data_IF_865695506851
#
_entry.id   IF_865695506851
#
_cell.length_a   1.000
_cell.length_b   1.000
_cell.length_c   1.000
_cell.angle_alpha   90.00
_cell.angle_beta   90.00
_cell.angle_gamma   90.00
#
_symmetry.space_group_name_H-M   'P 1'
#
loop_
_entity.id
_entity.type
_entity.pdbx_description
1 polymer ?
#
# COMPACT_ATOMS: atom_id res chain seq x y z
N UNK A 1 -28.24 6.68 -3.21
CA UNK A 1 -27.73 5.81 -3.63
C UNK A 1 -28.86 4.61 -3.31
N UNK A 2 -29.10 3.99 -4.71
CA UNK A 2 -30.10 2.84 -4.72
C UNK A 2 -29.00 2.06 -4.99
N UNK A 3 -29.14 0.91 -4.25
CA UNK A 3 -28.87 -0.48 -4.15
C UNK A 3 -29.68 -1.78 -4.76
N UNK A 4 -28.92 -2.37 -5.70
CA UNK A 4 -29.98 -3.55 -6.22
C UNK A 4 -28.79 -5.14 -5.93
N UNK A 5 -29.94 -5.51 -5.12
CA UNK A 5 -28.81 -6.64 -4.64
C UNK A 5 -30.11 -7.83 -5.15
N UNK A 6 -29.18 -8.68 -5.44
CA UNK A 6 -29.52 -10.23 -6.11
C UNK A 6 -29.27 -11.12 -4.96
N UNK A 7 -29.31 -12.48 -4.64
CA UNK A 7 -28.76 -13.10 -3.41
C UNK A 7 -29.24 -14.68 -4.34
N UNK A 8 -28.29 -15.33 -4.18
CA UNK A 8 -28.86 -17.33 -4.14
C UNK A 8 -29.39 -17.43 -5.50
N UNK A 9 -28.45 -16.89 -6.20
CA UNK A 9 -28.71 -16.89 -8.14
C UNK A 9 -27.64 -17.97 -8.39
N UNK A 10 -27.88 -18.59 -9.56
CA UNK A 10 -27.19 -18.80 -10.31
C UNK A 10 -27.41 -18.42 -11.73
N UNK A 11 -26.29 -17.81 -12.17
CA UNK A 11 -26.20 -16.44 -12.73
C UNK A 11 -25.93 -17.26 -14.45
N UNK A 12 -26.02 -18.60 -14.77
CA UNK A 12 -25.32 -19.07 -15.90
C UNK A 12 -27.17 -19.56 -16.16
N UNK A 13 -28.55 -19.73 -15.59
CA UNK A 13 -29.60 -19.82 -15.89
C UNK A 13 -31.08 -18.53 -15.65
N UNK A 14 -30.19 -17.98 -14.74
CA UNK A 14 -31.32 -16.73 -14.02
C UNK A 14 -30.55 -15.16 -14.11
N UNK A 15 -29.16 -15.31 -14.61
CA UNK A 15 -28.26 -14.12 -14.20
C UNK A 15 -28.87 -12.74 -15.17
N UNK A 16 -29.00 -13.46 -16.52
CA UNK A 16 -29.32 -12.42 -17.81
C UNK A 16 -30.61 -11.80 -17.46
N UNK A 17 -31.60 -12.52 -16.96
CA UNK A 17 -33.19 -12.04 -16.62
C UNK A 17 -33.20 -11.49 -15.65
N UNK A 18 -32.84 -11.98 -14.36
CA UNK A 18 -32.80 -11.09 -13.09
C UNK A 18 -31.89 -9.74 -13.47
N UNK A 19 -30.75 -9.48 -13.75
CA UNK A 19 -30.45 -8.28 -13.87
C UNK A 19 -30.66 -7.45 -14.94
N UNK A 20 -31.75 -8.30 -16.08
CA UNK A 20 -32.77 -7.41 -16.56
C UNK A 20 -33.61 -6.54 -16.39
N UNK A 21 -34.08 -6.68 -14.66
CA UNK A 21 -35.22 -5.84 -13.92
C UNK A 21 -34.12 -4.57 -13.07
N UNK A 22 -33.19 -4.88 -13.53
CA UNK A 22 -32.16 -3.49 -12.30
C UNK A 22 -33.37 -1.85 -12.43
N UNK A 23 -33.43 -1.80 -11.38
CA UNK A 23 -33.86 -0.51 -11.58
C UNK A 23 -33.13 0.48 -12.08
N UNK A 24 -33.45 1.79 -13.04
CA UNK A 24 -32.78 2.73 -13.43
C UNK A 24 -32.14 3.57 -12.47
N UNK A 25 -32.32 3.78 -11.61
CA UNK A 25 -31.83 4.36 -9.64
C UNK A 25 -30.65 3.46 -9.39
N UNK A 26 -30.25 2.49 -9.77
CA UNK A 26 -29.34 1.74 -9.47
C UNK A 26 -27.89 2.35 -9.40
N UNK A 27 -27.24 2.37 -8.33
CA UNK A 27 -25.84 3.13 -8.15
C UNK A 27 -24.36 2.29 -7.57
N UNK A 28 -25.26 0.72 -7.18
CA UNK A 28 -24.54 -0.44 -7.07
C UNK A 28 -25.22 -1.65 -6.96
N UNK A 29 -24.67 -2.37 -7.81
CA UNK A 29 -25.03 -3.32 -8.19
C UNK A 29 -24.20 -4.35 -7.31
N UNK A 30 -25.22 -5.48 -6.34
CA UNK A 30 -25.19 -6.45 -4.99
C UNK A 30 -25.09 -7.95 -5.64
N UNK A 31 -24.33 -8.75 -5.76
CA UNK A 31 -24.39 -10.02 -5.88
C UNK A 31 -23.79 -10.74 -4.47
N UNK A 32 -24.71 -11.78 -3.69
CA UNK A 32 -24.46 -12.51 -2.86
C UNK A 32 -25.07 -13.94 -3.26
N UNK A 33 -24.05 -14.78 -2.48
CA UNK A 33 -24.28 -16.03 -2.67
C UNK A 33 -24.33 -16.68 -4.53
N UNK A 34 -24.02 -15.63 -5.53
CA UNK A 34 -24.28 -15.69 -6.63
C UNK A 34 -23.50 -17.00 -7.47
N UNK A 35 -23.44 -17.95 -7.92
CA UNK A 35 -22.38 -18.81 -8.81
C UNK A 35 -22.85 -18.96 -10.23
N UNK A 36 -21.41 -20.07 -10.47
CA UNK A 36 -21.83 -19.62 -12.19
C UNK A 36 -20.73 -19.20 -12.53
N UNK A 37 -20.98 -18.99 -14.23
CA UNK A 37 -20.05 -17.58 -14.34
C UNK A 37 -20.98 -16.51 -14.97
N UNK A 38 -20.17 -15.56 -15.40
CA UNK A 38 -20.98 -14.04 -15.65
C UNK A 38 -19.86 -13.56 -16.92
N UNK A 39 -20.86 -13.13 -17.74
CA UNK A 39 -20.23 -12.33 -18.94
C UNK A 39 -21.07 -10.63 -18.76
N UNK A 40 -20.93 -10.01 -18.10
CA UNK A 40 -21.06 -8.80 -18.06
C UNK A 40 -21.40 -7.95 -19.49
N UNK A 41 -20.93 -8.08 -20.02
CA UNK A 41 -21.04 -7.69 -21.80
C UNK A 41 -22.30 -7.76 -22.04
N UNK A 42 -22.90 -9.02 -21.99
CA UNK A 42 -24.52 -8.94 -22.24
C UNK A 42 -25.32 -8.69 -21.74
N UNK A 43 -25.04 -7.68 -21.08
CA UNK A 43 -26.11 -6.75 -20.16
C UNK A 43 -26.00 -5.56 -19.93
N UNK A 44 -27.55 -5.00 -19.81
CA UNK A 44 -27.42 -3.18 -20.37
C UNK A 44 -27.52 -2.91 -18.40
N UNK A 45 -26.56 -1.60 -18.26
CA UNK A 45 -26.14 -1.41 -16.80
C UNK A 45 -26.88 -0.14 -16.98
N UNK A 46 -27.65 0.18 -15.94
CA UNK A 46 -28.00 2.06 -15.82
C UNK A 46 -26.99 2.74 -15.76
N UNK A 47 -26.69 4.02 -16.20
CA UNK A 47 -25.56 4.84 -16.25
C UNK A 47 -25.54 5.59 -14.87
N UNK A 48 -26.12 5.34 -14.05
CA UNK A 48 -25.57 5.29 -12.69
C UNK A 48 -24.80 4.73 -11.69
N UNK A 49 -24.81 3.59 -12.22
CA UNK A 49 -23.74 2.44 -11.78
C UNK A 49 -22.43 3.06 -11.40
N UNK A 50 -21.93 2.59 -10.54
CA UNK A 50 -20.67 3.20 -10.18
C UNK A 50 -19.98 1.83 -9.24
N UNK A 51 -20.28 1.23 -8.27
CA UNK A 51 -19.87 -0.19 -7.97
C UNK A 51 -20.78 -1.59 -8.23
N UNK A 52 -19.66 -2.55 -8.53
CA UNK A 52 -20.25 -3.83 -8.56
C UNK A 52 -19.41 -4.22 -7.36
N UNK A 53 -20.69 -4.96 -6.01
CA UNK A 53 -20.03 -5.80 -5.67
C UNK A 53 -20.37 -7.03 -5.46
N UNK A 54 -19.03 -8.16 -5.14
CA UNK A 54 -19.86 -9.21 -5.21
C UNK A 54 -19.49 -10.37 -4.29
N UNK A 55 -20.15 -10.77 -2.91
CA UNK A 55 -20.16 -11.16 -1.45
C UNK A 55 -20.33 -12.75 -1.67
N UNK A 56 -19.76 -13.76 -1.12
CA UNK A 56 -19.48 -15.62 -0.78
C UNK A 56 -20.01 -16.04 -2.03
N UNK A 57 -18.89 -15.12 -3.42
CA UNK A 57 -19.87 -15.54 -5.01
C UNK A 57 -18.74 -17.20 -5.28
N UNK A 58 -19.27 -17.83 -5.26
CA UNK A 58 -18.17 -18.99 -6.05
C UNK A 58 -18.30 -18.79 -7.51
N UNK A 59 -17.59 -17.72 -7.91
CA UNK A 59 -17.85 -17.83 -9.86
C UNK A 59 -16.22 -18.41 -10.48
N UNK A 60 -16.76 -19.09 -11.93
CA UNK A 60 -16.02 -19.81 -12.14
C UNK A 60 -15.16 -18.61 -13.05
N UNK A 61 -15.95 -17.91 -13.76
CA UNK A 61 -15.65 -16.80 -14.97
C UNK A 61 -16.20 -15.66 -14.75
N UNK A 62 -15.18 -14.57 -14.66
CA UNK A 62 -16.29 -13.22 -14.88
C UNK A 62 -15.25 -12.40 -15.98
N UNK A 63 -16.46 -11.60 -16.80
CA UNK A 63 -15.81 -10.90 -17.90
C UNK A 63 -16.68 -9.21 -17.67
N UNK A 64 -15.58 -8.58 -17.52
CA UNK A 64 -16.01 -7.39 -17.24
C UNK A 64 -16.08 -6.36 -18.97
N UNK A 65 -17.17 -6.07 -19.36
CA UNK A 65 -17.17 -4.73 -20.18
C UNK A 65 -16.29 -3.05 -20.11
N UNK A 66 -16.14 -2.93 -21.07
CA UNK A 66 -15.95 -1.37 -20.62
C UNK A 66 -17.28 -0.64 -20.65
N UNK A 67 -16.63 -0.27 -19.38
CA UNK A 67 -17.76 1.03 -18.49
C UNK A 67 -17.41 2.09 -18.47
N UNK A 68 -18.46 3.06 -18.81
CA UNK A 68 -17.86 4.51 -18.93
C UNK A 68 -18.17 4.99 -17.81
N UNK A 69 -18.80 4.53 -16.57
CA UNK A 69 -19.07 5.29 -15.38
C UNK A 69 -18.71 4.31 -14.20
N UNK A 70 -18.25 3.36 -14.15
CA UNK A 70 -18.06 2.04 -13.26
C UNK A 70 -16.51 2.33 -13.03
N UNK A 71 -16.43 2.99 -11.67
CA UNK A 71 -15.28 3.16 -11.30
C UNK A 71 -14.53 2.06 -9.81
N UNK A 72 -15.88 1.38 -9.34
CA UNK A 72 -15.52 0.57 -8.10
C UNK A 72 -15.79 -0.81 -7.88
N UNK A 73 -14.75 -1.82 -8.03
CA UNK A 73 -15.28 -3.18 -7.61
C UNK A 73 -14.93 -3.77 -6.08
N UNK A 74 -15.82 -4.37 -5.76
CA UNK A 74 -15.69 -5.20 -4.31
C UNK A 74 -15.98 -6.46 -3.81
N UNK A 75 -14.60 -7.17 -4.08
CA UNK A 75 -14.85 -8.35 -3.94
C UNK A 75 -14.64 -8.97 -2.53
N UNK A 76 -15.50 -10.17 -1.80
CA UNK A 76 -15.49 -9.85 -0.45
C UNK A 76 -15.71 -12.10 -0.38
N UNK A 77 -14.87 -12.57 -0.16
CA UNK A 77 -15.07 -14.11 0.06
C UNK A 77 -15.90 -14.72 -1.20
N UNK A 78 -14.79 -14.04 -2.56
CA UNK A 78 -15.39 -14.41 -3.73
C UNK A 78 -14.26 -15.80 -4.11
N UNK A 79 -14.77 -16.71 -4.64
CA UNK A 79 -13.86 -17.59 -4.72
C UNK A 79 -13.88 -17.41 -6.91
N UNK A 80 -12.79 -16.93 -7.12
CA UNK A 80 -13.00 -16.75 -8.81
C UNK A 80 -11.88 -17.65 -9.63
N UNK A 81 -11.84 -18.12 -10.68
CA UNK A 81 -11.34 -18.89 -11.05
C UNK A 81 -10.07 -18.23 -12.44
N UNK A 82 -11.25 -17.10 -13.14
CA UNK A 82 -10.18 -16.38 -13.89
C UNK A 82 -11.42 -15.06 -14.05
N UNK A 83 -10.60 -13.41 -14.13
CA UNK A 83 -11.19 -12.67 -14.62
C UNK A 83 -10.88 -12.14 -16.00
N UNK A 84 -11.78 -11.64 -16.52
CA UNK A 84 -11.32 -10.41 -17.83
C UNK A 84 -11.68 -9.54 -17.89
N UNK A 85 -10.64 -8.24 -18.06
CA UNK A 85 -11.34 -6.86 -18.86
C UNK A 85 -11.30 -6.92 -20.27
N UNK A 86 -12.33 -6.77 -20.83
CA UNK A 86 -12.30 -6.39 -22.35
C UNK A 86 -11.66 -5.10 -22.68
N UNK A 87 -11.10 -5.22 -23.45
CA UNK A 87 -10.34 -3.66 -24.35
C UNK A 87 -11.03 -2.33 -24.21
N UNK A 88 -10.88 -1.16 -23.44
CA UNK A 88 -11.43 0.04 -23.50
C UNK A 88 -11.73 0.09 -21.81
N UNK A 89 -11.85 -1.11 -20.97
CA UNK A 89 -12.20 -1.05 -19.71
C UNK A 89 -11.01 -0.26 -18.90
N UNK A 90 -10.87 0.58 -18.78
CA UNK A 90 -9.43 1.89 -18.02
C UNK A 90 -10.54 3.15 -17.42
N UNK A 91 -11.86 2.34 -16.70
CA UNK A 91 -12.09 3.19 -15.48
C UNK A 91 -12.13 2.81 -14.46
N UNK A 92 -11.90 1.85 -13.62
CA UNK A 92 -11.72 1.41 -12.37
C UNK A 92 -10.67 2.21 -11.77
N UNK A 93 -11.22 2.99 -10.65
CA UNK A 93 -9.97 3.85 -9.89
C UNK A 93 -10.04 2.95 -8.64
N UNK A 94 -11.36 2.15 -8.00
CA UNK A 94 -10.68 1.66 -6.77
C UNK A 94 -11.22 0.32 -6.47
N UNK A 95 -10.55 -0.87 -6.63
CA UNK A 95 -10.61 -2.54 -6.85
C UNK A 95 -10.33 -2.63 -5.20
N UNK A 96 -10.96 -3.19 -4.58
CA UNK A 96 -10.84 -3.94 -3.33
C UNK A 96 -11.44 -5.55 -3.37
N UNK A 97 -10.63 -6.40 -2.93
CA UNK A 97 -10.58 -7.66 -3.09
C UNK A 97 -10.11 -8.29 -1.75
N UNK A 98 -10.85 -9.22 -0.83
CA UNK A 98 -11.12 -9.25 0.19
C UNK A 98 -11.51 -11.07 0.53
N UNK A 99 -10.12 -11.68 1.29
CA UNK A 99 -10.94 -13.41 1.12
C UNK A 99 -10.66 -13.68 0.25
N UNK A 100 -10.20 -13.48 -0.94
CA UNK A 100 -10.23 -13.87 -2.22
C UNK A 100 -8.67 -15.27 -2.21
N UNK A 101 -8.45 -16.42 -2.30
CA UNK A 101 -7.21 -17.36 -2.63
C UNK A 101 -6.25 -16.40 -3.06
N UNK A 102 -5.67 -15.42 -3.80
CA UNK A 102 -5.05 -14.69 -4.39
C UNK A 102 -3.23 -15.08 -3.81
N UNK A 103 -2.77 -16.06 -4.79
CA UNK A 103 -1.42 -15.65 -4.42
C UNK A 103 -0.37 -14.77 -4.60
N UNK A 104 -1.18 -13.90 -6.09
CA UNK A 104 -0.44 -12.78 -6.38
C UNK A 104 -1.71 -11.87 -6.90
N UNK A 105 -1.14 -10.75 -7.65
CA UNK A 105 -1.67 -9.67 -8.24
C UNK A 105 -2.97 -10.48 -9.23
N UNK A 106 -3.48 -10.61 -9.48
CA UNK A 106 -4.02 -10.85 -11.01
C UNK A 106 -3.48 -9.89 -12.05
N UNK A 107 -3.15 -10.79 -13.10
CA UNK A 107 -2.25 -9.98 -14.02
C UNK A 107 -3.30 -9.04 -14.52
N UNK A 108 -5.05 -9.59 -14.98
CA UNK A 108 -5.73 -8.40 -15.64
C UNK A 108 -5.89 -7.10 -14.97
N UNK A 109 -5.53 -6.75 -13.80
CA UNK A 109 -5.53 -5.74 -12.88
C UNK A 109 -4.66 -5.09 -13.12
N UNK A 110 -3.32 -5.58 -13.56
CA UNK A 110 -2.25 -4.86 -13.95
C UNK A 110 -2.31 -3.65 -14.83
N UNK A 111 -3.10 -4.23 -15.65
CA UNK A 111 -3.65 -3.54 -17.42
C UNK A 111 -4.38 -2.17 -16.66
N UNK A 112 -4.72 -2.21 -15.21
CA UNK A 112 -5.97 -0.49 -14.89
C UNK A 112 -5.12 0.09 -14.81
N UNK A 113 -4.40 1.18 -16.04
CA UNK A 113 -3.92 2.63 -15.74
C UNK A 113 -4.18 3.52 -14.64
N UNK A 114 -5.61 3.28 -14.64
CA UNK A 114 -5.79 4.17 -13.68
C UNK A 114 -7.00 4.42 -12.54
N UNK A 115 -6.28 2.85 -12.28
CA UNK A 115 -6.73 2.42 -11.04
C UNK A 115 -5.62 3.65 -9.62
N UNK A 116 -6.40 3.91 -8.96
CA UNK A 116 -5.80 4.87 -7.74
C UNK A 116 -5.57 3.77 -6.37
N UNK A 117 -7.04 3.30 -5.92
CA UNK A 117 -6.71 2.18 -4.98
C UNK A 117 -7.13 0.44 -5.04
N UNK A 118 -6.07 -0.17 -4.62
CA UNK A 118 -5.82 -1.54 -4.69
C UNK A 118 -5.70 -2.13 -3.07
N UNK A 119 -6.65 -2.62 -2.74
CA UNK A 119 -6.92 -3.65 -1.44
C UNK A 119 -7.40 -4.83 -1.95
N UNK A 120 -5.99 -5.69 -1.41
CA UNK A 120 -6.11 -6.98 -1.66
C UNK A 120 -5.61 -7.66 -0.60
N UNK A 121 -6.53 -7.40 0.96
CA UNK A 121 -6.52 -8.06 1.81
C UNK A 121 -6.84 -9.35 2.06
N UNK A 122 -6.33 -10.34 3.15
CA UNK A 122 -7.04 -11.60 3.27
C UNK A 122 -6.67 -12.51 2.23
N UNK A 123 -5.84 -12.60 0.78
CA UNK A 123 -5.14 -13.31 -0.34
C UNK A 123 -4.54 -14.41 -0.14
N UNK A 124 -3.83 -14.29 0.84
CA UNK A 124 -2.52 -15.76 0.99
C UNK A 124 -1.42 -15.10 -0.09
N UNK A 125 -1.33 -14.11 -0.76
CA UNK A 125 -0.25 -13.46 -1.33
C UNK A 125 1.10 -13.64 -0.22
N UNK A 126 2.22 -14.88 -0.99
CA UNK A 126 3.72 -14.96 -0.81
C UNK A 126 4.59 -13.91 -0.73
N UNK A 127 4.80 -13.25 -2.19
CA UNK A 127 5.51 -12.41 -2.69
C UNK A 127 4.86 -11.00 -2.81
N UNK A 128 5.57 -9.82 -3.16
CA UNK A 128 5.19 -8.50 -3.38
C UNK A 128 5.93 -8.00 -4.54
N UNK A 129 5.98 -7.85 -5.90
CA UNK A 129 7.15 -7.12 -7.00
C UNK A 129 6.28 -5.93 -6.82
N UNK A 130 7.20 -4.94 -6.59
CA UNK A 130 6.66 -3.21 -7.12
C UNK A 130 6.82 -3.71 -8.80
N UNK A 131 7.86 -4.36 -9.30
CA UNK A 131 8.08 -4.22 -10.84
C UNK A 131 6.62 -4.46 -11.25
N UNK A 132 5.56 -5.29 -10.66
CA UNK A 132 4.45 -5.74 -11.27
C UNK A 132 3.54 -5.01 -11.25
N UNK A 133 3.48 -4.04 -10.59
CA UNK A 133 2.39 -2.89 -10.19
C UNK A 133 2.72 -1.43 -11.02
N UNK A 134 4.21 -1.28 -11.73
CA UNK A 134 5.43 -0.28 -12.24
C UNK A 134 3.72 0.16 -13.36
N UNK A 135 3.23 -0.23 -13.90
CA UNK A 135 2.30 0.19 -15.37
C UNK A 135 0.61 0.70 -14.48
N UNK A 136 0.81 0.74 -12.87
CA UNK A 136 -0.39 1.48 -12.21
C UNK A 136 0.03 2.52 -11.87
N UNK A 137 0.06 3.91 -13.05
CA UNK A 137 0.39 4.64 -12.62
C UNK A 137 0.05 5.89 -11.91
N UNK A 138 -1.46 5.90 -11.42
CA UNK A 138 -2.25 6.39 -11.21
C UNK A 138 -2.62 6.03 -9.78
N UNK A 139 -1.64 5.18 -8.78
CA UNK A 139 -2.07 4.38 -7.75
C UNK A 139 -1.46 5.12 -6.30
N UNK A 140 -2.75 5.48 -6.09
CA UNK A 140 -1.95 6.02 -4.25
C UNK A 140 -2.19 5.35 -3.27
N UNK A 141 -2.60 3.96 -3.14
CA UNK A 141 -2.99 3.51 -1.80
C UNK A 141 -2.51 1.77 -2.47
N UNK A 142 -2.10 1.30 -1.86
CA UNK A 142 -1.88 -0.23 -1.81
C UNK A 142 -1.80 -1.09 -0.83
N UNK A 143 -3.05 -1.63 -0.53
CA UNK A 143 -3.03 -2.44 1.37
C UNK A 143 -3.50 -3.89 0.32
N UNK A 144 -1.91 -4.72 1.07
CA UNK A 144 -2.18 -5.87 0.75
C UNK A 144 -1.38 -6.60 2.54
N UNK A 145 -2.55 -5.92 3.21
CA UNK A 145 -2.63 -6.76 4.77
C UNK A 145 -3.00 -7.53 4.93
N UNK A 146 -2.72 -8.21 6.22
CA UNK A 146 -2.99 -9.96 6.22
C UNK A 146 -2.70 -11.14 4.99
N UNK A 147 -1.75 -10.72 4.65
CA UNK A 147 -1.40 -11.66 3.45
C UNK A 147 0.19 -12.50 3.95
N UNK A 148 0.56 -13.64 3.82
CA UNK A 148 1.54 -13.97 4.31
C UNK A 148 3.20 -13.56 3.38
N UNK A 149 3.00 -12.77 2.96
CA UNK A 149 4.00 -11.55 1.99
C UNK A 149 5.41 -11.80 3.27
N UNK A 150 6.62 -12.58 2.97
CA UNK A 150 7.51 -12.78 3.13
C UNK A 150 9.03 -11.90 2.24
N UNK A 151 8.74 -11.43 1.41
CA UNK A 151 9.33 -11.03 0.31
C UNK A 151 8.99 -9.56 -0.51
N UNK A 152 9.24 -8.68 -0.54
CA UNK A 152 9.02 -8.02 -1.61
C UNK A 152 10.56 -7.63 -2.63
N UNK A 153 10.38 -7.47 -3.92
CA UNK A 153 10.95 -7.16 -4.62
C UNK A 153 10.81 -5.88 -5.27
N UNK A 154 11.85 -5.24 -5.79
CA UNK A 154 12.11 -4.16 -6.82
C UNK A 154 13.30 -4.09 -7.78
N UNK A 155 13.10 -3.93 -9.22
CA UNK A 155 14.43 -3.79 -10.40
C UNK A 155 14.88 -2.58 -9.87
N UNK A 156 16.50 -2.57 -10.77
CA UNK A 156 17.30 -1.39 -10.32
C UNK A 156 16.65 -0.73 -11.63
N UNK A 157 15.40 -0.28 -12.00
CA UNK A 157 14.46 0.66 -13.00
C UNK A 157 13.91 1.39 -12.14
N UNK A 158 13.74 1.50 -11.22
CA UNK A 158 12.83 2.28 -9.92
C UNK A 158 11.57 3.37 -10.77
N UNK A 159 10.94 2.22 -11.29
CA UNK A 159 9.28 3.21 -12.53
C UNK A 159 8.34 3.14 -11.68
N UNK A 160 8.27 2.57 -10.57
CA UNK A 160 6.68 2.22 -10.26
C UNK A 160 6.94 3.50 -9.52
N UNK A 161 5.52 3.05 -9.08
CA UNK A 161 4.21 4.13 -7.30
C UNK A 161 5.26 5.07 -7.24
N UNK A 162 5.35 6.15 -8.47
CA UNK A 162 5.66 7.60 -8.06
C UNK A 162 4.10 8.53 -7.52
N UNK A 163 3.09 7.74 -7.84
CA UNK A 163 2.35 8.46 -6.91
C UNK A 163 1.98 7.56 -5.71
N UNK A 164 2.24 6.59 -5.08
CA UNK A 164 1.98 5.96 -4.05
C UNK A 164 2.08 6.46 -2.51
N UNK A 165 1.01 6.96 -1.85
CA UNK A 165 1.13 7.64 -0.40
C UNK A 165 0.88 6.68 0.40
N UNK A 166 0.25 5.51 0.34
CA UNK A 166 -0.09 4.80 1.59
C UNK A 166 0.51 3.54 0.89
N UNK A 167 1.45 2.85 1.74
CA UNK A 167 1.74 1.40 1.44
C UNK A 167 1.01 0.73 2.83
N UNK A 168 0.69 -0.36 2.84
CA UNK A 168 -0.25 -1.28 3.60
C UNK A 168 0.32 -2.63 3.64
N UNK A 169 1.30 -3.32 4.85
CA UNK A 169 1.57 -4.15 4.80
C UNK A 169 1.52 -5.28 6.24
N UNK A 170 0.44 -4.69 6.85
CA UNK A 170 0.27 -4.85 8.00
C UNK A 170 0.03 -6.70 7.95
N UNK A 171 0.36 -7.19 9.07
CA UNK A 171 -0.55 -8.79 9.37
C UNK A 171 -0.18 -9.40 8.64
N UNK A 172 1.52 -9.33 7.85
CA UNK A 172 2.03 -9.99 6.94
C UNK A 172 3.32 -11.05 7.78
N UNK A 173 4.27 -11.58 7.20
CA UNK A 173 5.37 -12.46 7.51
C UNK A 173 6.58 -12.11 7.32
N UNK A 174 7.07 -10.58 6.78
CA UNK A 174 8.28 -10.45 6.94
C UNK A 174 9.12 -10.29 7.94
N UNK A 175 10.32 -10.69 7.81
CA UNK A 175 11.85 -10.88 8.93
C UNK A 175 12.49 -9.96 8.74
N UNK A 176 12.80 -9.12 7.68
CA UNK A 176 13.28 -8.04 7.23
C UNK A 176 12.78 -7.32 6.33
N UNK A 177 12.81 -5.65 6.65
CA UNK A 177 12.51 -4.52 5.49
C UNK A 177 14.12 -3.70 5.52
N UNK A 178 13.80 -3.56 4.07
CA UNK A 178 14.81 -2.72 3.53
C UNK A 178 14.18 -1.01 3.15
N UNK A 179 14.37 -0.10 3.58
CA UNK A 179 13.91 1.10 2.83
C UNK A 179 14.12 1.60 1.43
N UNK A 180 15.32 0.78 1.49
CA UNK A 180 15.83 1.23 -0.01
C UNK A 180 14.67 0.92 -1.37
N UNK A 181 14.01 -0.24 -0.79
CA UNK A 181 12.97 -0.45 -1.85
C UNK A 181 11.42 0.46 -2.28
N UNK A 182 11.65 1.43 -0.94
CA UNK A 182 10.62 2.72 -0.84
C UNK A 182 11.55 4.20 -1.22
N UNK A 183 12.53 4.11 -1.22
CA UNK A 183 13.22 5.41 -1.28
C UNK A 183 12.56 6.12 -2.42
N UNK A 184 12.12 5.75 -3.68
CA UNK A 184 11.87 6.34 -4.72
C UNK A 184 10.07 6.41 -4.90
N UNK A 185 9.80 6.33 -4.32
CA UNK A 185 8.23 6.47 -3.77
C UNK A 185 7.66 8.17 -3.41
N UNK A 186 8.11 9.14 -4.18
CA UNK A 186 8.38 10.51 -3.56
C UNK A 186 7.04 10.98 -2.78
N UNK A 187 5.90 10.49 -2.90
CA UNK A 187 4.57 10.91 -2.70
C UNK A 187 4.37 10.02 -1.09
N UNK A 188 5.04 8.99 -1.24
CA UNK A 188 4.86 8.23 0.23
C UNK A 188 4.81 9.01 1.57
N UNK A 189 3.58 8.99 2.20
CA UNK A 189 3.11 9.27 3.16
C UNK A 189 3.00 8.63 4.54
N UNK A 190 3.09 7.57 3.83
CA UNK A 190 2.74 6.42 5.26
C UNK A 190 3.30 4.71 4.62
N UNK A 191 4.07 4.37 6.15
CA UNK A 191 4.02 2.86 5.82
C UNK A 191 3.60 1.90 7.02
N UNK A 192 2.97 1.05 7.02
CA UNK A 192 2.52 0.72 8.07
C UNK A 192 3.22 -0.84 7.74
N UNK A 193 4.17 -1.41 8.50
CA UNK A 193 4.27 -2.47 8.93
C UNK A 193 4.17 -3.06 9.71
N UNK A 194 3.11 -3.07 10.71
CA UNK A 194 2.56 -3.13 12.06
C UNK A 194 2.47 -4.65 11.92
N UNK A 195 2.74 -5.93 13.14
CA UNK A 195 2.32 -7.44 13.43
C UNK A 195 2.99 -7.97 11.91
N UNK A 196 4.24 -7.53 11.81
CA UNK A 196 4.97 -8.54 11.03
C UNK A 196 5.72 -9.39 12.03
N UNK A 197 7.32 -10.22 11.55
CA UNK A 197 8.31 -10.81 12.30
C UNK A 197 9.42 -9.40 12.05
N UNK A 198 9.23 -8.99 11.67
CA UNK A 198 10.58 -7.51 11.45
C UNK A 198 11.62 -8.00 12.82
N UNK A 199 12.69 -8.42 12.16
CA UNK A 199 13.78 -8.32 13.75
C UNK A 199 14.97 -7.56 12.76
N UNK A 200 14.94 -6.95 11.34
CA UNK A 200 16.09 -6.60 11.07
C UNK A 200 15.60 -5.27 10.21
N UNK A 201 15.91 -4.00 10.47
CA UNK A 201 15.63 -3.16 9.33
C UNK A 201 17.04 -2.48 9.00
N UNK A 202 16.74 -2.28 7.24
CA UNK A 202 18.67 -1.76 6.77
C UNK A 202 17.81 -0.72 5.75
N UNK A 203 18.85 0.16 5.46
CA UNK A 203 18.02 0.88 4.52
C UNK A 203 19.41 0.86 3.28
N UNK A 204 19.59 0.71 2.53
CA UNK A 204 20.70 0.38 1.23
C UNK A 204 20.30 0.97 0.30
N UNK A 205 21.01 2.53 0.35
CA UNK A 205 21.15 3.36 -0.85
C UNK A 205 22.12 3.27 -1.58
N UNK A 206 21.67 2.93 -2.82
CA UNK A 206 22.34 3.03 -3.53
C UNK A 206 22.91 4.39 -4.38
N UNK A 207 24.42 4.86 -3.87
CA UNK A 207 24.69 6.57 -4.27
C UNK A 207 25.18 6.68 -5.94
N UNK A 208 25.27 5.38 -6.14
CA UNK A 208 25.41 5.87 -7.50
C UNK A 208 24.13 6.13 -8.57
N UNK A 209 23.16 5.34 -7.74
CA UNK A 209 22.06 6.01 -8.41
C UNK A 209 21.27 7.34 -8.12
N UNK A 210 21.56 7.37 -6.61
CA UNK A 210 20.99 8.86 -5.99
C UNK A 210 21.59 9.62 -6.72
N UNK A 211 23.08 9.71 -7.36
CA UNK A 211 22.94 10.94 -8.10
C UNK A 211 22.10 11.17 -9.39
N UNK A 212 21.76 9.89 -9.99
CA UNK A 212 21.32 10.01 -11.24
C UNK A 212 19.82 10.05 -10.92
N UNK A 213 18.88 10.08 -10.02
CA UNK A 213 17.53 10.93 -9.61
C UNK A 213 17.64 12.29 -9.04
N UNK A 214 18.43 13.21 -9.39
CA UNK A 214 18.84 14.48 -8.55
C UNK A 214 18.21 14.51 -6.83
N UNK A 215 19.38 13.81 -6.11
CA UNK A 215 19.02 13.98 -5.05
C UNK A 215 19.38 15.21 -4.49
N UNK A 216 18.34 15.95 -3.58
CA UNK A 216 19.23 17.43 -2.99
C UNK A 216 19.65 17.29 -1.92
N UNK A 217 19.07 16.45 -1.25
CA UNK A 217 19.50 16.29 0.06
C UNK A 217 18.84 17.23 1.19
N UNK A 218 17.92 17.21 1.29
CA UNK A 218 17.28 17.91 2.36
C UNK A 218 17.64 18.26 3.75
N UNK A 219 18.30 17.18 3.77
CA UNK A 219 19.16 16.57 5.30
C UNK A 219 20.30 17.21 5.14
N UNK A 220 20.87 17.96 4.48
CA UNK A 220 22.23 18.85 3.58
C UNK A 220 21.89 20.40 4.02
N UNK A 221 20.64 20.79 4.04
CA UNK A 221 19.54 22.13 4.35
C UNK A 221 19.91 22.19 5.81
N UNK A 222 18.87 21.02 6.14
CA UNK A 222 18.54 21.38 8.00
C UNK A 222 20.05 21.24 8.58
N UNK A 223 20.48 20.53 7.91
CA UNK A 223 22.47 20.59 8.47
C UNK A 223 23.13 21.55 8.88
N UNK A 224 22.99 22.72 7.60
CA UNK A 224 23.04 24.18 6.81
C UNK A 224 22.54 25.25 8.08
N UNK A 225 21.14 24.96 7.90
CA UNK A 225 20.37 25.61 9.16
C UNK A 225 20.66 25.46 10.39
N UNK A 226 20.75 24.78 10.85
CA UNK A 226 21.36 24.42 12.24
C UNK A 226 22.36 24.62 12.64
N UNK A 227 23.65 24.45 11.62
CA UNK A 227 24.77 24.99 11.67
C UNK A 227 25.54 26.58 11.98
N UNK A 228 24.06 27.82 12.19
CA UNK A 228 24.65 29.03 11.77
C UNK A 228 25.19 29.09 10.86
N UNK A 229 25.65 28.64 9.68
CA UNK A 229 25.82 28.86 8.40
C UNK A 229 24.75 29.69 7.54
N UNK A 230 24.06 30.75 7.68
CA UNK A 230 23.02 31.58 7.32
C UNK A 230 22.66 31.00 5.83
N UNK A 231 21.05 31.08 5.69
CA UNK A 231 20.28 30.68 4.38
C UNK A 231 20.33 30.01 3.69
N UNK A 232 21.09 28.67 3.68
CA UNK A 232 20.76 27.93 2.89
C UNK A 232 19.89 27.99 1.89
N UNK A 233 20.15 27.89 0.51
CA UNK A 233 18.83 28.25 -0.10
C UNK A 233 17.38 26.44 -0.31
N UNK A 234 16.82 26.73 0.12
CA UNK A 234 15.67 25.62 0.32
C UNK A 234 16.15 24.35 -1.36
N UNK A 235 16.39 23.41 -1.34
CA UNK A 235 16.01 22.64 -2.63
C UNK A 235 14.95 22.63 -3.46
N UNK A 236 15.16 22.69 -4.59
CA UNK A 236 13.83 22.91 -5.84
C UNK A 236 13.62 21.27 -5.94
N UNK A 237 14.07 20.12 -5.49
CA UNK A 237 13.46 19.29 -5.64
C UNK A 237 12.97 18.51 -4.45
N UNK A 238 12.81 16.67 -4.80
CA UNK A 238 12.02 16.17 -3.66
C UNK A 238 13.38 14.99 -3.19
N UNK A 239 13.32 15.18 -2.06
CA UNK A 239 14.39 14.10 -1.56
C UNK A 239 14.07 12.69 -1.45
N UNK A 240 15.18 11.55 -1.01
CA UNK A 240 14.34 10.55 -0.85
C UNK A 240 13.79 10.37 0.44
N UNK A 241 12.64 9.93 0.78
CA UNK A 241 11.68 9.16 1.35
C UNK A 241 10.96 10.94 1.96
N UNK A 242 10.74 12.21 0.79
CA UNK A 242 10.14 13.42 0.50
C UNK A 242 9.53 13.83 1.71
N UNK A 243 8.81 12.90 1.57
CA UNK A 243 7.40 13.09 2.33
C UNK A 243 6.88 12.03 3.22
N UNK A 244 7.65 10.82 3.94
CA UNK A 244 7.33 10.06 4.43
C UNK A 244 7.11 10.46 5.95
N UNK A 245 6.51 10.41 6.48
CA UNK A 245 6.07 11.08 7.94
C UNK A 245 5.84 10.08 8.69
N UNK A 246 4.77 8.77 8.46
CA UNK A 246 4.55 7.56 9.24
C UNK A 246 5.37 6.51 8.98
N UNK A 247 5.81 5.88 10.29
CA UNK A 247 6.17 4.05 10.00
C UNK A 247 5.45 3.77 10.92
N UNK A 248 4.75 2.78 10.57
CA UNK A 248 4.18 1.93 11.78
C UNK A 248 4.74 0.47 12.10
N UNK A 249 5.62 0.36 12.87
CA UNK A 249 6.42 -0.88 13.09
C UNK A 249 5.49 -1.63 14.43
N UNK A 250 4.48 -1.29 14.83
CA UNK A 250 3.58 -1.65 15.88
C UNK A 250 3.73 -3.39 15.84
N UNK A 251 3.59 -4.45 17.28
CA UNK A 251 3.80 -5.76 17.02
C UNK A 251 4.45 -6.11 16.57
N UNK A 252 6.23 -5.67 16.20
CA UNK A 252 6.98 -6.68 15.47
C UNK A 252 8.08 -7.34 16.76
N UNK A 253 9.02 -8.03 15.80
CA UNK A 253 10.46 -8.87 16.69
C UNK A 253 11.52 -7.84 16.92
N UNK A 254 11.52 -6.60 16.72
CA UNK A 254 12.99 -5.73 16.91
C UNK A 254 13.06 -5.88 18.18
N UNK A 255 15.06 -5.92 18.18
CA UNK A 255 15.49 -6.16 19.61
C UNK A 255 16.21 -5.17 19.86
N UNK A 256 17.00 -4.54 18.56
CA UNK A 256 17.62 -3.20 18.17
C UNK A 256 17.14 -2.28 17.52
N UNK A 257 17.16 -1.00 17.64
CA UNK A 257 16.32 0.07 16.77
C UNK A 257 18.30 0.51 16.54
N UNK A 258 18.56 0.64 15.23
CA UNK A 258 19.48 1.23 14.66
C UNK A 258 19.17 2.85 13.99
N UNK A 259 19.19 4.26 14.76
CA UNK A 259 18.42 5.09 14.16
C UNK A 259 19.23 5.51 12.32
N UNK A 260 20.42 5.29 12.35
CA UNK A 260 21.29 5.21 11.38
C UNK A 260 20.22 4.57 9.95
N UNK A 261 19.37 3.66 10.46
CA UNK A 261 18.65 3.19 9.11
C UNK A 261 17.20 3.84 8.83
N UNK A 262 17.22 5.30 9.39
CA UNK A 262 16.10 6.20 9.21
C UNK A 262 16.68 7.73 9.17
N UNK A 263 17.78 7.65 8.78
CA UNK A 263 18.64 8.63 8.63
C UNK A 263 18.58 9.83 7.60
N UNK A 264 17.70 9.04 6.02
CA UNK A 264 17.80 9.40 5.10
C UNK A 264 15.72 10.27 5.17
N UNK A 265 15.11 10.20 6.30
CA UNK A 265 14.11 10.09 6.24
C UNK A 265 13.50 11.75 7.03
N UNK A 266 14.30 12.78 6.31
CA UNK A 266 14.05 14.48 7.12
C UNK A 266 12.50 14.59 7.96
N UNK A 267 11.48 14.16 6.76
CA UNK A 267 10.12 14.34 7.46
C UNK A 267 9.04 13.52 8.05
N UNK A 268 10.23 12.36 8.61
CA UNK A 268 9.36 11.59 9.63
C UNK A 268 8.98 12.09 11.23
N UNK A 269 7.98 12.11 11.20
CA UNK A 269 7.38 12.57 12.81
C UNK A 269 7.22 11.36 13.77
N UNK A 270 6.61 10.42 13.21
CA UNK A 270 5.90 9.19 14.04
C UNK A 270 6.55 8.05 13.49
N UNK A 271 7.21 7.52 13.92
CA UNK A 271 7.65 5.91 13.99
C UNK A 271 7.16 5.26 15.60
N UNK A 272 6.14 4.22 14.97
CA UNK A 272 5.22 3.71 16.22
C UNK A 272 6.24 2.11 16.24
N UNK A 273 7.26 2.03 17.60
CA UNK A 273 7.66 0.53 17.45
C UNK A 273 7.37 -0.22 18.64
N UNK A 274 5.34 0.36 18.83
CA UNK A 274 5.03 -0.97 19.93
C UNK A 274 5.39 -2.13 20.50
N UNK A 275 4.99 -2.42 21.39
CA UNK A 275 5.08 -4.09 21.55
C UNK A 275 6.04 -5.17 20.65
N UNK A 276 7.53 -4.26 20.69
CA UNK A 276 8.68 -5.05 19.97
C UNK A 276 9.14 -5.37 21.32
N UNK A 277 10.95 -6.08 21.13
CA UNK A 277 10.73 -6.31 22.13
C UNK A 277 13.04 -5.64 22.19
N UNK A 278 12.69 -4.35 21.85
CA UNK A 278 13.91 -3.45 21.90
C UNK A 278 14.51 -3.14 23.10
N UNK A 279 15.88 -4.00 23.37
CA UNK A 279 16.62 -3.80 24.16
C UNK A 279 17.98 -2.51 24.02
N UNK A 280 18.06 -2.39 23.16
CA UNK A 280 18.69 -1.07 22.54
C UNK A 280 19.09 0.08 21.17
N UNK A 281 18.66 0.93 21.42
CA UNK A 281 18.40 2.11 20.35
C UNK A 281 20.04 2.45 20.61
N UNK A 282 20.84 2.30 19.02
CA UNK A 282 21.88 2.81 19.09
C UNK A 282 21.37 4.28 18.45
N UNK A 283 22.33 5.10 18.30
CA UNK A 283 22.17 6.75 18.38
C UNK A 283 23.49 6.77 17.81
N UNK A 284 23.66 7.02 16.88
CA UNK A 284 25.19 7.34 15.87
C UNK A 284 25.04 9.17 15.86
N UNK A 285 25.91 9.82 16.19
CA UNK A 285 26.40 11.21 16.05
C UNK A 285 25.66 11.76 14.72
N UNK A 286 24.62 12.74 14.61
CA UNK A 286 24.23 13.63 13.16
C UNK A 286 23.28 12.26 12.32
N UNK A 287 23.20 11.15 12.79
CA UNK A 287 22.85 10.05 11.64
C UNK A 287 21.14 9.65 12.38
N UNK A 288 20.61 10.48 12.34
CA UNK A 288 18.93 10.29 13.23
C UNK A 288 17.91 11.39 12.17
N UNK A 289 16.74 11.18 11.92
CA UNK A 289 15.67 11.67 11.06
C UNK A 289 15.65 13.40 11.96
N UNK A 290 15.58 14.42 11.27
CA UNK A 290 15.85 15.50 11.39
C UNK A 290 14.26 16.38 12.15
N UNK A 291 12.98 15.35 11.72
CA UNK A 291 11.34 16.22 12.72
C UNK A 291 11.32 15.14 13.50
N UNK A 292 12.14 13.87 13.84
CA UNK A 292 11.54 13.18 14.28
C UNK A 292 11.93 13.35 15.73
N UNK A 293 10.97 13.48 16.11
CA UNK A 293 10.88 13.88 17.75
C UNK A 293 11.78 12.69 18.98
N UNK A 294 13.09 12.42 18.77
CA UNK A 294 13.86 11.50 20.00
C UNK A 294 12.95 11.71 21.44
N UNK A 295 12.64 12.68 21.96
CA UNK A 295 12.26 12.69 23.38
C UNK A 295 10.86 12.25 23.94
N UNK A 296 9.79 12.30 22.27
CA UNK A 296 8.82 11.49 22.33
C UNK A 296 9.34 9.84 22.22
N UNK A 297 10.05 9.46 22.07
CA UNK A 297 10.11 7.94 22.52
C UNK A 297 10.66 7.08 23.63
N UNK A 298 10.82 8.73 24.36
CA UNK A 298 11.39 8.55 26.13
C UNK A 298 10.76 9.10 26.94
N UNK A 299 9.75 8.33 26.99
CA UNK A 299 8.96 8.98 28.09
C UNK A 299 8.57 9.93 28.77
N UNK A 300 7.24 10.40 28.54
CA UNK A 300 6.36 11.22 28.95
C UNK A 300 5.29 11.70 28.04
N UNK A 301 3.87 11.04 28.24
CA UNK A 301 2.85 11.07 27.98
C UNK A 301 2.26 10.84 26.49
N UNK A 302 1.32 9.90 26.98
CA UNK A 302 -0.10 9.41 25.61
C UNK A 302 0.27 8.77 24.58
N UNK A 303 0.21 7.51 24.27
CA UNK A 303 -0.26 6.47 23.39
C UNK A 303 0.96 6.53 22.50
N UNK A 304 2.00 6.32 22.60
CA UNK A 304 3.48 6.25 21.60
C UNK A 304 4.01 5.75 22.55
N UNK A 305 5.13 4.94 22.53
CA UNK A 305 6.12 4.18 23.50
C UNK A 305 6.83 4.38 24.44
N UNK A 306 6.70 4.52 25.86
CA UNK A 306 7.83 4.39 26.69
C UNK A 306 8.68 3.59 26.46
N UNK A 307 9.90 4.04 25.34
CA UNK A 307 11.41 3.48 25.66
C UNK A 307 11.81 3.57 27.09
N UNK A 308 12.42 2.87 27.89
CA UNK A 308 13.50 3.51 28.71
C UNK A 308 14.71 4.11 28.45
N UNK A 309 14.87 5.44 29.44
CA UNK A 309 16.32 6.10 29.04
C UNK A 309 17.51 5.14 28.87
N UNK A 310 17.08 3.48 29.38
CA UNK A 310 18.65 2.74 29.41
C UNK A 310 18.56 2.09 28.70
N UNK A 311 17.71 2.03 27.58
CA UNK A 311 17.80 0.95 26.02
C UNK A 311 19.11 2.27 25.20
N UNK A 312 18.76 3.51 25.57
CA UNK A 312 19.85 4.25 24.32
C UNK A 312 21.18 4.50 24.80
N UNK A 313 21.79 4.12 24.02
CA UNK A 313 23.60 4.03 23.38
C UNK A 313 23.71 5.31 22.93
N UNK A 314 24.58 6.53 23.16
CA UNK A 314 24.98 7.41 22.28
C UNK A 314 26.32 6.46 22.55
N UNK A 315 26.82 6.05 21.27
CA UNK A 315 28.24 6.22 20.80
C UNK A 315 29.00 7.25 20.84
N UNK A 316 29.85 8.06 21.48
CA UNK A 316 30.44 9.35 20.84
C UNK A 316 31.34 9.17 19.75
#
# INVERSE_FOLDING_TARGET
MGVCTLSDIDLAFDGLYALSFMPSNTSILRLTRAKGNIDFSQLRFPDLLTEISLQECPIGLIIFPPFHLLSALSFINVRVGYIKFLEGGITFKDIRIRHTPFTEIPPPILGLVNLVRLDLTYSRMRQLSLDAIAGLGQLEELNVSHNRITTITMDDGWKCCRKLSILRLDGNRLVKFDFGLVLHMPRLYSLVLRQNRLTTLTCTVDTALAEKHNFCSWRSYFLAVRSGNGTAPQPSCSDFFANLQLIDLTYNKLTVLEMASFEWMSALQDCRTAFNKIVNVKVESNRIPMLLNLSSLNNHLGYIHFLPKEVFSTEN
#
